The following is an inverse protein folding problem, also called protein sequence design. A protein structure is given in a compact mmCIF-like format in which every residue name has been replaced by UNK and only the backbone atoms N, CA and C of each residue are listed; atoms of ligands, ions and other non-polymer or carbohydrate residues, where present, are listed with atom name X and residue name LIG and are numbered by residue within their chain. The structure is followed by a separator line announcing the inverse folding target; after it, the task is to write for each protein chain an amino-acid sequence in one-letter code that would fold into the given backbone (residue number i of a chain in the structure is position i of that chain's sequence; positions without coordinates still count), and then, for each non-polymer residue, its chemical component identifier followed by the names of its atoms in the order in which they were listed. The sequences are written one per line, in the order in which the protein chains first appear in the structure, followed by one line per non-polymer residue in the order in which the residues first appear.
data_IF_275927169439
#
_entry.id   IF_275927169439
#
_cell.length_a   1.000
_cell.length_b   1.000
_cell.length_c   1.000
_cell.angle_alpha   90.00
_cell.angle_beta   90.00
_cell.angle_gamma   90.00
#
_symmetry.space_group_name_H-M   'P 1'
#
loop_
_entity.id
_entity.type
_entity.pdbx_description
1 polymer ?
#
# COMPACT_ATOMS: atom_id res chain seq x y z
N UNK A 1 -28.19 -6.62 -53.28
CA UNK A 1 -27.95 -8.33 -53.84
C UNK A 1 -27.17 -8.89 -52.59
N UNK A 2 -27.34 -9.76 -51.81
CA UNK A 2 -27.99 -10.78 -51.48
C UNK A 2 -28.18 -11.24 -50.23
N UNK A 3 -29.43 -10.80 -49.34
CA UNK A 3 -29.96 -11.93 -48.37
C UNK A 3 -29.58 -13.20 -48.63
N UNK A 4 -29.20 -13.80 -47.48
CA UNK A 4 -30.28 -14.79 -46.43
C UNK A 4 -29.62 -15.26 -45.10
N UNK A 5 -30.80 -15.28 -44.23
CA UNK A 5 -31.64 -15.94 -43.53
C UNK A 5 -30.82 -16.91 -42.27
N UNK A 6 -31.25 -16.50 -40.76
CA UNK A 6 -32.54 -16.58 -40.26
C UNK A 6 -32.77 -18.04 -40.20
N UNK A 7 -32.46 -18.70 -38.46
CA UNK A 7 -32.48 -19.51 -37.67
C UNK A 7 -33.08 -19.30 -36.49
N UNK A 8 -34.56 -19.33 -36.02
CA UNK A 8 -35.26 -19.47 -34.62
C UNK A 8 -35.32 -20.99 -34.38
N UNK A 9 -34.76 -21.03 -33.45
CA UNK A 9 -34.77 -22.36 -32.40
C UNK A 9 -35.84 -22.22 -31.41
N UNK A 10 -37.15 -22.39 -31.58
CA UNK A 10 -38.32 -22.48 -30.55
C UNK A 10 -37.93 -23.59 -29.86
N UNK A 11 -37.94 -23.35 -28.14
CA UNK A 11 -37.51 -24.71 -27.12
C UNK A 11 -39.78 -24.40 -26.77
N UNK A 12 -40.00 -25.26 -26.85
CA UNK A 12 -41.29 -25.91 -26.11
C UNK A 12 -41.30 -26.24 -24.58
N UNK A 13 -42.26 -25.56 -23.93
CA UNK A 13 -42.74 -26.01 -22.47
C UNK A 13 -43.55 -26.88 -22.86
N UNK A 14 -43.14 -27.63 -21.88
CA UNK A 14 -44.08 -28.93 -20.91
C UNK A 14 -43.91 -28.77 -19.52
N UNK A 15 -45.31 -28.75 -19.47
CA UNK A 15 -46.01 -28.39 -17.88
C UNK A 15 -46.52 -29.68 -17.53
N UNK A 16 -45.81 -30.79 -16.87
CA UNK A 16 -46.61 -31.93 -15.87
C UNK A 16 -46.18 -31.71 -14.89
N UNK A 17 -48.12 -31.58 -14.16
CA UNK A 17 -48.60 -30.67 -12.67
C UNK A 17 -48.80 -32.24 -12.22
N UNK A 18 -48.07 -32.50 -11.03
CA UNK A 18 -49.06 -33.69 -10.36
C UNK A 18 -48.58 -33.48 -8.66
N UNK A 19 -50.01 -33.20 -8.29
CA UNK A 19 -49.74 -32.62 -6.74
C UNK A 19 -49.19 -33.56 -5.67
N UNK A 20 -49.05 -33.39 -4.46
CA UNK A 20 -48.50 -34.07 -3.53
C UNK A 20 -48.25 -33.62 -2.01
N UNK A 21 -49.07 -33.32 -1.10
CA UNK A 21 -48.70 -32.19 -0.27
C UNK A 21 -47.78 -33.14 0.78
N UNK A 22 -46.91 -32.39 1.46
CA UNK A 22 -45.70 -32.86 2.73
C UNK A 22 -45.14 -31.56 2.93
N UNK A 23 -46.05 -31.58 4.56
CA UNK A 23 -45.47 -30.11 5.13
C UNK A 23 -44.11 -30.82 5.54
N UNK A 24 -42.39 -30.15 5.07
CA UNK A 24 -41.33 -30.28 4.98
C UNK A 24 -40.84 -29.03 5.08
N UNK A 25 -40.32 -28.64 6.90
CA UNK A 25 -39.45 -27.53 7.10
C UNK A 25 -38.30 -27.29 6.11
N UNK A 26 -38.45 -26.37 5.36
CA UNK A 26 -37.39 -25.99 4.80
C UNK A 26 -36.06 -25.43 5.46
N UNK A 27 -34.97 -26.36 5.89
CA UNK A 27 -34.05 -25.79 6.12
C UNK A 27 -33.43 -24.83 5.19
N UNK A 28 -33.28 -23.74 5.27
CA UNK A 28 -32.53 -23.38 4.14
C UNK A 28 -31.06 -23.39 4.39
N UNK A 29 -30.48 -24.59 3.38
CA UNK A 29 -29.11 -25.31 3.59
C UNK A 29 -28.63 -23.87 2.70
N UNK A 30 -27.41 -23.16 3.49
CA UNK A 30 -26.63 -22.07 2.93
C UNK A 30 -25.67 -23.39 1.93
N UNK A 31 -25.81 -22.67 0.79
CA UNK A 31 -24.75 -23.40 -0.12
C UNK A 31 -23.70 -22.42 0.43
N UNK A 32 -22.80 -23.44 0.96
CA UNK A 32 -21.72 -23.19 0.95
C UNK A 32 -20.07 -23.10 -0.27
N UNK A 33 -20.28 -21.68 -0.87
CA UNK A 33 -19.91 -21.52 -2.03
C UNK A 33 -18.25 -22.05 -1.96
N UNK A 34 -17.69 -22.61 -2.93
CA UNK A 34 -16.45 -23.67 -2.56
C UNK A 34 -15.35 -22.12 -2.34
N UNK A 35 -14.02 -22.33 -1.17
CA UNK A 35 -13.29 -21.57 -1.05
C UNK A 35 -12.49 -21.58 -2.29
N UNK A 36 -11.64 -20.59 -2.45
CA UNK A 36 -11.36 -19.85 -3.33
C UNK A 36 -9.93 -20.72 -3.63
N UNK A 37 -9.32 -20.97 -4.74
CA UNK A 37 -8.12 -22.02 -4.53
C UNK A 37 -7.21 -21.42 -5.30
N UNK A 38 -5.81 -21.13 -5.05
CA UNK A 38 -5.21 -20.83 -5.95
C UNK A 38 -3.86 -21.32 -5.98
N UNK A 39 -3.17 -21.45 -7.17
CA UNK A 39 -2.12 -22.66 -7.04
C UNK A 39 -0.74 -21.63 -7.02
N UNK A 40 -0.15 -22.27 -5.95
CA UNK A 40 1.73 -22.05 -6.03
C UNK A 40 2.68 -22.70 -6.60
N UNK A 41 3.04 -21.88 -7.54
CA UNK A 41 4.07 -23.08 -7.43
C UNK A 41 5.63 -22.37 -6.39
N UNK A 42 6.39 -23.38 -5.72
CA UNK A 42 7.37 -23.08 -4.69
C UNK A 42 8.46 -22.86 -5.57
N UNK A 43 9.62 -22.41 -5.25
CA UNK A 43 11.27 -22.67 -6.06
C UNK A 43 12.11 -22.19 -4.51
N UNK A 44 13.43 -22.26 -5.05
CA UNK A 44 14.17 -22.19 -4.00
C UNK A 44 14.19 -20.40 -3.56
N UNK A 45 14.42 -20.23 -2.38
CA UNK A 45 14.52 -19.20 -1.68
C UNK A 45 15.82 -18.24 -2.10
N UNK A 46 15.25 -16.87 -2.84
CA UNK A 46 16.41 -15.90 -3.30
C UNK A 46 16.75 -15.56 -1.88
N UNK A 47 16.90 -15.95 -0.97
CA UNK A 47 17.56 -15.22 0.12
C UNK A 47 18.22 -16.47 1.39
N UNK A 48 18.93 -16.95 2.30
CA UNK A 48 19.53 -17.60 2.51
C UNK A 48 18.71 -17.56 3.95
N UNK A 49 18.27 -18.92 4.39
CA UNK A 49 17.11 -19.26 5.42
C UNK A 49 17.68 -20.25 6.65
N UNK A 50 18.59 -19.76 7.00
CA UNK A 50 19.40 -21.00 7.79
C UNK A 50 18.74 -21.77 8.90
N UNK A 51 17.98 -20.93 9.72
CA UNK A 51 17.37 -21.52 10.96
C UNK A 51 15.57 -21.65 10.78
N UNK A 52 15.29 -21.53 9.81
CA UNK A 52 13.90 -21.38 9.92
C UNK A 52 13.12 -22.39 8.28
N UNK A 53 12.35 -22.80 8.34
CA UNK A 53 11.81 -23.31 7.20
C UNK A 53 10.92 -22.80 7.10
N UNK A 54 10.47 -22.17 5.40
CA UNK A 54 9.73 -21.59 4.76
C UNK A 54 9.56 -21.96 3.14
N UNK A 55 8.44 -22.00 2.43
CA UNK A 55 8.45 -22.04 1.05
C UNK A 55 8.59 -20.57 0.63
N UNK A 56 8.66 -20.58 -0.46
CA UNK A 56 9.03 -19.64 -0.97
C UNK A 56 8.18 -19.42 -2.92
N UNK A 57 7.16 -18.23 -2.93
CA UNK A 57 6.73 -18.56 -4.22
C UNK A 57 7.04 -17.68 -5.16
N UNK A 58 7.39 -17.44 -5.96
CA UNK A 58 7.76 -16.08 -6.60
C UNK A 58 6.55 -15.58 -7.84
N UNK A 59 6.78 -14.32 -8.02
CA UNK A 59 5.47 -13.78 -9.35
C UNK A 59 4.03 -14.15 -9.31
N UNK A 60 3.44 -14.24 -7.91
CA UNK A 60 2.05 -14.84 -7.44
C UNK A 60 1.03 -13.34 -8.32
N UNK A 61 0.70 -13.67 -9.22
CA UNK A 61 -0.83 -12.80 -10.04
C UNK A 61 -1.69 -11.97 -8.95
N UNK A 62 -1.42 -11.25 -9.05
CA UNK A 62 -2.44 -10.66 -8.08
C UNK A 62 -4.07 -9.57 -8.92
N UNK A 63 -3.70 -9.35 -10.49
CA UNK A 63 -4.06 -8.85 -11.19
C UNK A 63 -3.31 -8.62 -12.71
N UNK A 64 -4.21 -8.17 -13.49
CA UNK A 64 -3.74 -8.29 -14.94
C UNK A 64 -2.79 -7.33 -15.45
N UNK A 65 -2.49 -6.47 -14.66
CA UNK A 65 -1.42 -5.40 -15.21
C UNK A 65 0.43 -6.40 -14.88
N UNK A 66 1.11 -5.80 -15.89
CA UNK A 66 2.46 -6.89 -15.81
C UNK A 66 3.07 -6.58 -14.81
N UNK A 67 3.16 -5.93 -13.34
CA UNK A 67 3.35 -5.80 -12.27
C UNK A 67 2.47 -6.18 -11.42
N UNK A 68 1.66 -6.34 -11.56
CA UNK A 68 0.41 -7.13 -10.38
C UNK A 68 0.60 -8.23 -9.68
N UNK A 69 2.13 -8.15 -9.11
CA UNK A 69 2.98 -9.50 -8.94
C UNK A 69 3.41 -9.69 -7.80
N UNK A 70 3.18 -10.53 -6.94
CA UNK A 70 4.67 -10.48 -5.33
C UNK A 70 4.93 -11.66 -5.26
N UNK A 71 6.05 -11.71 -4.53
CA UNK A 71 6.44 -12.91 -4.07
C UNK A 71 6.22 -13.11 -2.57
N UNK A 72 5.91 -14.36 -1.90
CA UNK A 72 6.05 -14.50 -0.33
C UNK A 72 6.52 -15.76 -0.38
N UNK A 73 6.85 -15.78 0.94
CA UNK A 73 7.76 -16.38 2.22
C UNK A 73 6.99 -16.96 2.93
N UNK A 74 6.33 -18.48 3.18
CA UNK A 74 5.18 -18.86 3.76
C UNK A 74 5.85 -19.67 4.52
N UNK A 75 5.74 -19.67 5.88
CA UNK A 75 6.95 -20.40 6.92
C UNK A 75 5.94 -21.72 7.56
N UNK A 76 6.53 -22.46 7.39
CA UNK A 76 5.98 -24.27 7.81
C UNK A 76 5.24 -24.18 9.13
N UNK A 77 3.86 -24.49 8.95
CA UNK A 77 3.19 -24.03 9.88
C UNK A 77 1.35 -24.72 9.47
N UNK A 78 0.84 -25.58 10.67
CA UNK A 78 -0.18 -26.12 10.54
C UNK A 78 -1.21 -25.52 11.13
N UNK A 79 -1.09 -24.72 10.98
CA UNK A 79 -2.06 -22.95 11.53
C UNK A 79 -1.74 -21.78 10.50
N UNK A 80 -3.16 -21.08 10.13
CA UNK A 80 -2.82 -19.87 9.33
C UNK A 80 -1.91 -19.33 10.23
N UNK A 81 -1.07 -18.37 9.15
CA UNK A 81 0.18 -17.66 9.89
C UNK A 81 -0.25 -16.12 9.41
N UNK A 82 0.24 -14.86 10.52
CA UNK A 82 0.00 -13.47 10.22
C UNK A 82 0.96 -13.73 8.98
N UNK A 83 0.78 -12.14 8.18
CA UNK A 83 1.26 -11.81 7.20
C UNK A 83 1.54 -10.57 7.30
N UNK A 84 2.90 -10.26 6.76
CA UNK A 84 3.35 -8.55 6.47
C UNK A 84 3.56 -8.44 5.34
N UNK A 85 2.93 -7.63 4.90
CA UNK A 85 3.25 -6.79 3.24
C UNK A 85 4.37 -6.02 3.06
N UNK A 86 5.52 -6.00 2.27
CA UNK A 86 6.22 -4.87 2.31
C UNK A 86 6.15 -4.24 0.66
N UNK A 87 6.33 -3.22 0.88
CA UNK A 87 6.24 -2.12 -0.21
C UNK A 87 7.15 -1.35 -0.64
N UNK A 88 7.96 -1.59 -1.83
CA UNK A 88 9.41 -1.58 -2.34
C UNK A 88 9.46 0.00 -2.26
N UNK A 89 10.26 0.74 -1.98
CA UNK A 89 10.86 2.21 -2.66
C UNK A 89 10.67 2.87 -3.95
N UNK A 90 11.36 4.15 -4.58
CA UNK A 90 11.78 4.37 -5.90
C UNK A 90 10.47 5.25 -6.49
N UNK A 91 10.06 6.18 -5.47
CA UNK A 91 9.43 7.14 -6.18
C UNK A 91 8.31 7.03 -6.47
N UNK A 92 7.73 6.18 -6.68
CA UNK A 92 6.37 5.34 -7.88
C UNK A 92 6.89 5.13 -9.43
N UNK A 93 8.05 5.32 -9.42
CA UNK A 93 8.48 5.44 -10.64
C UNK A 93 9.83 4.77 -11.59
N UNK A 94 10.11 4.10 -10.30
CA UNK A 94 10.95 2.87 -10.54
C UNK A 94 11.20 1.95 -8.61
N UNK A 95 11.57 0.77 -9.29
CA UNK A 95 11.77 -0.22 -7.62
C UNK A 95 11.05 -1.87 -8.44
N UNK A 96 11.22 -2.35 -7.70
CA UNK A 96 11.23 -4.09 -7.71
C UNK A 96 10.72 -4.65 -6.39
N UNK A 97 9.90 -5.68 -6.36
CA UNK A 97 10.00 -6.80 -4.99
C UNK A 97 10.92 -6.97 -5.21
N UNK A 98 11.62 -7.29 -5.57
CA UNK A 98 13.49 -7.89 -5.35
C UNK A 98 14.30 -7.32 -4.50
N UNK A 99 14.03 -5.79 -4.49
CA UNK A 99 14.94 -5.29 -3.22
C UNK A 99 14.47 -5.48 -1.66
N UNK A 100 13.51 -6.12 -1.46
CA UNK A 100 13.31 -6.57 -0.06
C UNK A 100 14.25 -8.01 -0.05
N UNK A 101 15.11 -8.60 -0.85
CA UNK A 101 16.18 -9.83 -0.59
C UNK A 101 17.47 -9.09 -0.64
N UNK A 102 17.46 -7.68 -1.21
CA UNK A 102 19.05 -7.04 -0.85
C UNK A 102 19.19 -6.50 0.65
N UNK A 103 18.31 -5.56 0.84
CA UNK A 103 17.67 -4.36 1.78
C UNK A 103 16.78 -4.96 3.30
N UNK A 104 16.37 -6.17 3.34
CA UNK A 104 15.68 -6.07 4.08
C UNK A 104 15.56 -8.41 4.83
N UNK A 105 16.80 -8.54 4.27
CA UNK A 105 16.78 -10.12 4.43
C UNK A 105 16.67 -10.75 5.61
N UNK A 106 17.62 -9.60 6.73
CA UNK A 106 17.29 -9.99 7.93
C UNK A 106 16.26 -9.57 8.67
N UNK A 107 15.03 -8.64 8.33
CA UNK A 107 13.87 -8.33 8.60
C UNK A 107 13.05 -9.69 8.10
N UNK A 108 13.25 -10.28 6.66
CA UNK A 108 12.34 -11.08 6.52
C UNK A 108 12.76 -12.46 7.60
N UNK A 109 13.86 -12.80 7.67
CA UNK A 109 14.08 -14.03 8.38
C UNK A 109 13.63 -13.65 10.06
N UNK A 110 13.40 -12.64 10.74
CA UNK A 110 13.19 -11.93 11.80
C UNK A 110 11.20 -12.38 11.60
N UNK A 111 10.48 -12.08 10.71
CA UNK A 111 9.28 -12.74 10.74
C UNK A 111 8.84 -13.36 10.52
N UNK A 112 9.68 -14.62 9.86
CA UNK A 112 9.80 -16.02 9.29
C UNK A 112 9.92 -16.70 10.92
N UNK A 113 10.92 -15.94 11.09
CA UNK A 113 11.41 -16.93 12.84
C UNK A 113 10.24 -16.70 13.58
N UNK A 114 9.21 -15.94 13.63
CA UNK A 114 8.26 -15.40 14.72
C UNK A 114 6.88 -16.21 14.11
N UNK A 115 6.89 -16.81 13.07
CA UNK A 115 5.68 -17.58 12.65
C UNK A 115 4.85 -16.42 11.42
N UNK A 116 5.59 -15.95 11.04
CA UNK A 116 4.87 -14.34 10.07
C UNK A 116 5.07 -14.54 8.83
N UNK A 117 3.94 -15.21 8.16
CA UNK A 117 4.35 -14.69 6.12
C UNK A 117 4.40 -13.39 6.37
N UNK A 118 5.60 -13.54 4.72
CA UNK A 118 6.26 -12.16 4.08
C UNK A 118 6.15 -12.18 2.93
N UNK A 119 5.36 -10.88 2.00
CA UNK A 119 5.08 -10.82 1.16
C UNK A 119 5.98 -9.25 0.73
N UNK A 120 6.72 -9.54 -0.40
CA UNK A 120 7.10 -8.27 -1.09
C UNK A 120 6.08 -8.05 -2.80
N UNK A 121 5.77 -6.93 -2.78
CA UNK A 121 4.90 -6.42 -3.30
C UNK A 121 4.81 -5.52 -4.48
N UNK A 122 5.27 -5.84 -6.12
CA UNK A 122 5.36 -5.07 -7.25
C UNK A 122 4.08 -4.19 -7.58
N UNK A 123 3.54 -3.00 -7.61
CA UNK A 123 3.07 -2.43 -8.09
C UNK A 123 3.30 -1.34 -9.50
N UNK A 124 2.08 -0.66 -9.65
CA UNK A 124 1.88 -0.03 -10.98
C UNK A 124 3.04 1.16 -11.09
N UNK A 125 3.84 1.52 -11.92
CA UNK A 125 5.32 2.29 -11.97
C UNK A 125 4.64 3.52 -13.03
N UNK A 126 4.67 4.73 -12.41
CA UNK A 126 4.03 5.95 -12.98
C UNK A 126 5.55 6.50 -14.07
N UNK A 127 4.87 7.14 -15.49
CA UNK A 127 6.18 7.12 -15.95
C UNK A 127 6.35 9.13 -16.02
N UNK A 128 7.28 9.45 -16.01
CA UNK A 128 7.98 11.10 -16.28
C UNK A 128 8.04 11.52 -17.48
N UNK A 129 7.68 11.03 -18.17
CA UNK A 129 7.86 11.11 -19.71
C UNK A 129 6.45 11.43 -19.77
N UNK A 130 5.72 12.15 -20.82
CA UNK A 130 4.90 12.51 -21.28
C UNK A 130 4.37 11.39 -22.21
N UNK A 131 3.13 11.00 -22.66
CA UNK A 131 1.86 11.53 -21.62
C UNK A 131 1.64 11.00 -20.32
N UNK A 132 1.83 12.10 -18.97
CA UNK A 132 2.02 11.71 -17.58
C UNK A 132 0.33 10.50 -17.34
N UNK A 133 0.56 9.75 -16.28
CA UNK A 133 -0.62 8.92 -16.18
C UNK A 133 -1.76 10.07 -15.27
N UNK A 134 -2.92 10.36 -16.19
CA UNK A 134 -3.89 10.87 -15.41
C UNK A 134 -4.54 10.42 -14.15
N UNK A 135 -4.47 9.36 -13.79
CA UNK A 135 -4.98 9.00 -12.35
C UNK A 135 -3.85 9.09 -11.44
N UNK A 136 -2.63 9.31 -11.42
CA UNK A 136 -1.19 9.90 -10.69
C UNK A 136 -1.13 8.93 -9.83
N UNK A 137 -0.83 8.82 -8.55
CA UNK A 137 -0.53 8.15 -7.43
C UNK A 137 -1.35 6.86 -7.49
N UNK A 138 -2.72 7.26 -7.20
CA UNK A 138 -3.65 6.58 -6.65
C UNK A 138 -3.81 5.41 -7.51
N UNK A 139 -2.84 4.77 -8.58
CA UNK A 139 -3.10 3.98 -9.54
C UNK A 139 -2.45 2.46 -8.84
N UNK A 140 -1.02 3.42 -8.35
CA UNK A 140 -0.08 2.29 -7.69
C UNK A 140 -0.70 1.97 -5.98
N UNK A 141 -1.42 2.90 -5.54
CA UNK A 141 -1.92 2.77 -4.23
C UNK A 141 -3.27 1.72 -4.39
N UNK A 142 -4.33 1.97 -5.59
CA UNK A 142 -5.16 0.65 -5.60
C UNK A 142 -4.62 -0.28 -5.99
N UNK A 143 -3.56 -0.73 -6.86
CA UNK A 143 -2.86 -1.84 -6.77
C UNK A 143 -1.98 -2.67 -5.75
N UNK A 144 -1.83 -1.94 -4.84
CA UNK A 144 -1.00 -1.82 -3.32
C UNK A 144 -2.39 -2.54 -2.41
N UNK A 145 -3.25 -1.75 -2.42
CA UNK A 145 -4.62 -1.94 -1.64
C UNK A 145 -5.11 -3.75 -2.52
N UNK A 146 -5.21 -3.61 -3.52
CA UNK A 146 -5.74 -4.95 -4.39
C UNK A 146 -5.03 -5.96 -4.39
N UNK A 147 -3.53 -5.95 -3.77
CA UNK A 147 -2.18 -7.10 -3.54
C UNK A 147 -3.01 -7.53 -1.86
N UNK A 148 -2.91 -6.96 -0.88
CA UNK A 148 -3.88 -7.18 0.06
C UNK A 148 -5.38 -7.74 -0.03
N UNK A 149 -5.91 -7.29 -0.76
CA UNK A 149 -7.34 -7.48 -0.56
C UNK A 149 -7.13 -9.57 -1.51
N UNK A 150 -6.34 -9.64 -2.40
CA UNK A 150 -5.99 -10.77 -3.34
C UNK A 150 -5.70 -11.68 -2.01
N UNK A 151 -4.60 -11.06 -1.18
CA UNK A 151 -3.92 -12.16 -0.01
C UNK A 151 -5.17 -12.53 0.84
N UNK A 152 -6.13 -12.10 1.29
CA UNK A 152 -7.14 -11.99 1.90
C UNK A 152 -8.08 -13.07 1.46
N UNK A 153 -8.35 -12.92 -0.27
CA UNK A 153 -9.56 -13.89 -0.47
C UNK A 153 -8.76 -15.04 -0.96
N UNK A 154 -7.56 -15.29 -1.05
CA UNK A 154 -6.76 -16.46 -1.26
C UNK A 154 -6.14 -16.98 0.40
N UNK A 155 -6.50 -16.41 1.55
CA UNK A 155 -5.85 -16.71 2.64
C UNK A 155 -5.63 -17.98 2.96
N UNK A 156 -6.81 -19.20 2.64
CA UNK A 156 -6.55 -20.18 2.59
C UNK A 156 -5.26 -21.11 1.89
N UNK A 157 -5.14 -20.90 0.22
CA UNK A 157 -4.29 -21.24 -0.05
C UNK A 157 -2.97 -20.71 0.05
N UNK A 158 -2.76 -19.33 1.10
CA UNK A 158 -1.52 -18.77 1.25
C UNK A 158 -1.11 -19.30 2.82
N UNK A 159 -2.16 -20.32 3.30
CA UNK A 159 -2.69 -20.87 4.74
C UNK A 159 -2.46 -19.65 6.15
N UNK A 160 -2.25 -18.14 5.36
CA UNK A 160 -2.42 -17.24 6.34
C UNK A 160 -3.87 -16.52 7.00
N UNK A 161 -3.76 -16.05 8.13
CA UNK A 161 -4.93 -15.47 8.50
C UNK A 161 -5.02 -13.79 8.28
N UNK A 162 -6.26 -14.38 7.54
CA UNK A 162 -6.69 -13.01 6.98
C UNK A 162 -6.92 -11.41 7.52
N UNK A 163 -7.31 -11.70 9.36
CA UNK A 163 -7.22 -10.95 10.14
C UNK A 163 -6.09 -10.24 10.49
N UNK A 164 -5.24 -10.67 10.67
CA UNK A 164 -3.67 -10.89 11.18
C UNK A 164 -2.77 -10.20 9.67
N UNK A 165 -2.83 -9.06 8.95
CA UNK A 165 -1.71 -8.33 7.98
C UNK A 165 -1.84 -6.79 8.88
N UNK A 166 -0.30 -6.97 8.30
CA UNK A 166 0.25 -5.80 8.84
C UNK A 166 1.15 -5.42 7.12
N UNK A 167 1.50 -4.13 7.38
CA UNK A 167 2.00 -3.39 6.37
C UNK A 167 3.24 -2.88 6.35
N UNK A 168 4.40 -2.46 5.85
CA UNK A 168 5.76 -1.77 5.83
C UNK A 168 6.14 -1.12 4.58
N UNK A 169 6.79 -0.05 4.21
CA UNK A 169 7.59 0.01 3.43
C UNK A 169 8.78 1.17 3.63
N UNK A 170 9.58 1.49 2.57
CA UNK A 170 10.38 2.43 2.39
C UNK A 170 10.09 3.23 1.51
N UNK A 171 9.89 4.67 1.64
CA UNK A 171 10.38 6.08 0.91
C UNK A 171 8.67 5.69 0.14
N UNK A 172 8.35 5.85 -0.79
CA UNK A 172 7.08 5.40 -1.58
C UNK A 172 6.43 4.55 -1.61
N UNK A 173 6.55 3.13 -0.95
CA UNK A 173 6.44 2.14 -0.05
C UNK A 173 6.17 2.37 1.00
N UNK A 174 6.77 3.46 1.86
CA UNK A 174 6.09 3.88 3.51
C UNK A 174 4.96 4.62 3.42
N UNK A 175 4.83 5.56 2.21
CA UNK A 175 3.89 6.53 1.86
C UNK A 175 2.71 4.97 1.58
N UNK A 176 3.01 4.30 0.69
CA UNK A 176 1.75 3.49 0.20
C UNK A 176 1.17 2.60 2.02
N UNK A 177 1.83 2.30 2.58
CA UNK A 177 1.81 1.72 4.06
C UNK A 177 0.75 2.44 4.97
N UNK A 178 1.60 3.75 4.76
CA UNK A 178 0.61 4.72 5.63
C UNK A 178 -1.01 5.21 4.99
N UNK A 179 -0.64 5.21 3.85
CA UNK A 179 -2.17 5.40 3.03
C UNK A 179 -3.36 4.87 3.00
N UNK A 180 -2.73 2.98 3.14
CA UNK A 180 -3.67 1.98 3.54
C UNK A 180 -3.84 2.12 4.76
N UNK A 181 -2.58 2.30 5.91
CA UNK A 181 -3.00 2.28 7.25
C UNK A 181 -4.21 3.20 7.94
N UNK A 182 -4.29 4.44 7.11
CA UNK A 182 -5.25 5.80 7.39
C UNK A 182 -6.47 6.04 6.26
N UNK A 183 -6.36 5.08 5.37
CA UNK A 183 -7.69 5.31 4.17
C UNK A 183 -8.59 4.29 5.17
N UNK A 184 -9.96 4.54 4.63
CA UNK A 184 -10.96 4.08 4.66
C UNK A 184 -11.21 2.37 4.00
N UNK A 185 -11.88 1.75 4.10
CA UNK A 185 -11.87 0.35 3.85
C UNK A 185 -12.49 0.14 2.73
N UNK A 186 -11.71 0.01 1.75
CA UNK A 186 -11.69 -0.25 0.29
C UNK A 186 -12.89 -1.24 -0.24
N UNK A 187 -13.37 -2.33 0.98
CA UNK A 187 -14.21 -3.19 0.79
C UNK A 187 -15.26 -2.82 -0.02
N UNK A 188 -15.64 -3.56 -1.31
CA UNK A 188 -17.01 -2.98 -1.82
C UNK A 188 -17.28 -4.59 -2.75
N UNK A 189 -18.68 -4.85 -1.17
CA UNK A 189 -19.60 -6.00 -1.64
C UNK A 189 -20.34 -6.43 -2.24
N UNK A 190 -20.54 -5.33 -3.52
CA UNK A 190 -21.36 -5.56 -4.66
C UNK A 190 -20.46 -5.49 -5.77
N UNK A 191 -19.27 -4.86 -5.52
CA UNK A 191 -17.99 -5.66 -6.82
C UNK A 191 -18.50 -6.88 -7.21
N UNK A 192 -18.19 -6.69 -8.54
CA UNK A 192 -18.11 -8.29 -9.43
C UNK A 192 -16.84 -8.61 -9.30
N UNK A 193 -15.58 -8.27 -9.19
CA UNK A 193 -14.33 -9.39 -8.81
C UNK A 193 -14.62 -9.38 -7.46
N UNK A 194 -14.74 -10.50 -6.43
CA UNK A 194 -14.74 -10.50 -5.14
C UNK A 194 -13.68 -10.79 -4.77
N UNK A 195 -12.30 -10.43 -5.12
CA UNK A 195 -11.00 -9.62 -4.53
C UNK A 195 -11.11 -8.48 -3.84
N UNK A 196 -11.81 -7.54 -4.25
CA UNK A 196 -12.40 -6.53 -4.12
C UNK A 196 -13.75 -6.16 -3.26
N UNK A 197 -14.04 -7.27 -2.99
CA UNK A 197 -15.16 -7.17 -1.66
C UNK A 197 -14.39 -7.95 -0.31
N UNK A 198 -12.74 -7.97 -0.17
CA UNK A 198 -11.74 -8.00 0.85
C UNK A 198 -11.82 -6.43 1.42
N UNK A 199 -11.36 -6.85 2.53
CA UNK A 199 -11.06 -5.41 3.38
C UNK A 199 -9.74 -5.12 2.84
N UNK A 200 -9.75 -3.77 3.19
CA UNK A 200 -8.20 -3.07 3.07
C UNK A 200 -7.55 -2.70 4.65
N UNK A 201 -8.67 -2.98 5.98
CA UNK A 201 -7.43 -2.81 7.18
C UNK A 201 -6.78 -3.51 7.58
N UNK A 202 -5.56 -2.48 8.08
CA UNK A 202 -4.31 -3.61 8.37
C UNK A 202 -4.19 -3.23 10.13
N UNK A 203 -3.25 -4.66 10.91
CA UNK A 203 -3.25 -4.41 11.97
C UNK A 203 -2.15 -3.65 12.54
N UNK A 204 -1.19 -2.91 11.86
CA UNK A 204 -0.09 -1.85 11.89
C UNK A 204 0.53 -1.45 10.63
N UNK A 205 0.56 -0.25 10.52
CA UNK A 205 1.37 0.22 9.73
C UNK A 205 2.65 0.43 10.09
N UNK A 206 3.48 0.69 8.93
CA UNK A 206 5.16 0.92 8.89
C UNK A 206 6.05 1.29 8.10
N UNK A 207 6.53 2.68 8.47
CA UNK A 207 6.65 3.43 7.46
C UNK A 207 8.70 4.10 7.54
N UNK A 208 9.50 3.47 6.53
CA UNK A 208 10.99 3.62 6.57
C UNK A 208 11.23 4.98 5.66
N UNK A 209 12.02 5.98 5.89
CA UNK A 209 12.40 7.22 5.14
C UNK A 209 11.08 7.77 4.66
N UNK A 210 9.88 8.08 4.95
CA UNK A 210 8.60 8.54 4.72
C UNK A 210 8.68 9.71 4.39
N UNK A 211 7.67 9.89 3.42
CA UNK A 211 6.87 11.33 3.59
C UNK A 211 5.59 11.21 4.16
N UNK A 212 5.14 12.80 4.72
CA UNK A 212 4.36 12.57 5.73
C UNK A 212 2.85 12.55 5.29
N UNK A 213 3.00 13.02 3.54
CA UNK A 213 1.22 12.68 2.47
C UNK A 213 1.73 12.77 1.63
N UNK A 214 1.18 12.40 0.51
CA UNK A 214 1.17 12.20 -1.36
C UNK A 214 0.70 13.57 -1.75
N UNK A 215 -0.56 14.32 -0.93
CA UNK A 215 -0.54 15.49 -1.42
C UNK A 215 0.45 16.58 -0.75
N UNK A 216 1.27 16.44 -2.10
CA UNK A 216 2.61 17.24 -1.79
C UNK A 216 2.52 18.69 -1.63
N UNK A 217 1.52 19.34 -2.01
CA UNK A 217 0.94 20.63 -1.75
C UNK A 217 1.25 20.77 -0.49
N UNK A 218 0.65 20.12 0.41
CA UNK A 218 0.75 20.34 1.78
C UNK A 218 2.26 20.53 2.56
N UNK A 219 3.27 20.08 2.41
CA UNK A 219 4.56 20.07 2.25
C UNK A 219 5.49 21.59 2.76
N UNK A 220 4.72 22.27 1.65
CA UNK A 220 5.13 23.68 1.66
C UNK A 220 4.72 24.08 3.73
N UNK A 221 4.10 23.46 4.22
CA UNK A 221 3.64 24.08 5.52
C UNK A 221 5.03 22.66 6.33
N UNK A 222 4.62 21.32 6.20
CA UNK A 222 5.96 20.44 6.39
C UNK A 222 7.04 21.22 6.73
N UNK A 223 7.54 21.73 5.37
CA UNK A 223 8.92 21.51 5.38
C UNK A 223 9.33 23.53 5.12
N UNK A 224 7.87 23.78 5.99
CA UNK A 224 8.16 25.75 6.20
C UNK A 224 9.79 25.84 6.61
N UNK A 225 9.94 25.14 7.66
CA UNK A 225 11.33 25.78 8.93
C UNK A 225 12.49 25.46 7.97
N UNK A 226 12.94 24.89 7.05
CA UNK A 226 13.44 24.99 6.17
C UNK A 226 13.91 25.35 4.58
N UNK A 227 12.47 25.47 4.09
CA UNK A 227 12.17 26.10 2.52
C UNK A 227 12.24 27.87 3.21
N UNK A 228 11.38 27.92 4.05
CA UNK A 228 11.30 29.99 4.28
C UNK A 228 12.35 30.60 3.61
N UNK A 229 13.83 29.60 4.51
CA UNK A 229 15.14 30.59 4.86
C UNK A 229 15.07 31.00 3.04
N UNK A 230 15.00 29.66 2.27
CA UNK A 230 14.70 29.85 0.64
C UNK A 230 14.57 30.86 -0.29
N UNK A 231 13.58 31.36 0.56
CA UNK A 231 12.32 32.38 -0.20
C UNK A 231 13.75 33.35 -0.98
N UNK A 232 14.38 34.45 -1.22
CA UNK A 232 15.46 35.03 -1.04
C UNK A 232 15.61 34.50 -2.23
N UNK A 233 16.14 33.85 -2.65
CA UNK A 233 16.89 32.50 -3.89
C UNK A 233 15.98 32.38 -4.69
N UNK A 234 14.50 31.58 -4.24
CA UNK A 234 13.58 31.05 -4.99
C UNK A 234 12.44 32.33 -5.35
N UNK A 235 13.20 33.25 -5.31
CA UNK A 235 12.22 34.32 -6.48
C UNK A 235 11.21 35.03 -5.18
N UNK A 236 11.40 34.98 -4.07
CA UNK A 236 10.52 35.51 -3.18
C UNK A 236 9.42 34.19 -2.99
N UNK A 237 8.74 33.15 -3.20
CA UNK A 237 8.19 32.13 -3.32
C UNK A 237 9.21 31.27 -2.89
N UNK A 238 7.56 29.80 -1.58
CA UNK A 238 7.91 29.00 -1.02
C UNK A 238 6.87 28.12 -1.35
N UNK A 239 5.83 28.51 -3.04
CA UNK A 239 5.21 27.29 -3.05
C UNK A 239 6.04 26.04 -3.48
N UNK A 240 5.22 25.20 -3.27
CA UNK A 240 5.93 23.56 -4.00
C UNK A 240 6.35 23.42 -5.55
N UNK A 241 5.28 24.11 -6.57
CA UNK A 241 5.81 23.84 -8.09
C UNK A 241 6.67 24.70 -8.06
N UNK A 242 7.04 25.99 -7.41
CA UNK A 242 8.38 26.89 -7.48
C UNK A 242 9.55 26.29 -6.90
N UNK A 243 9.45 25.42 -5.62
CA UNK A 243 10.57 25.02 -5.20
C UNK A 243 10.92 23.10 -5.85
N UNK A 244 9.57 22.72 -6.60
CA UNK A 244 9.91 21.30 -7.31
C UNK A 244 10.72 22.05 -8.84
N UNK A 245 10.97 23.19 -9.25
CA UNK A 245 11.17 23.58 -10.45
C UNK A 245 12.78 23.84 -10.16
N UNK A 246 13.12 24.59 -9.02
CA UNK A 246 14.25 24.87 -8.19
C UNK A 246 15.37 23.49 -8.43
N UNK A 247 14.31 22.71 -7.70
CA UNK A 247 15.07 21.18 -7.86
C UNK A 247 15.17 20.30 -9.04
N UNK A 248 14.44 20.46 -10.06
CA UNK A 248 14.30 19.76 -11.25
C UNK A 248 13.50 18.45 -10.96
N UNK A 249 12.74 18.90 -10.27
CA UNK A 249 11.13 17.91 -9.63
C UNK A 249 9.73 17.95 -10.47
N UNK A 250 9.79 19.25 -11.35
CA UNK A 250 8.71 19.49 -11.98
C UNK A 250 7.62 18.31 -12.45
N UNK A 251 8.73 17.12 -13.34
CA UNK A 251 7.51 16.35 -13.72
C UNK A 251 7.18 15.22 -12.99
N UNK A 252 7.87 15.29 -11.47
CA UNK A 252 7.88 14.01 -10.59
C UNK A 252 6.27 14.64 -9.73
N UNK A 253 6.46 15.90 -9.17
CA UNK A 253 5.39 16.61 -8.68
C UNK A 253 4.00 16.54 -10.01
N UNK A 254 4.33 16.48 -11.03
CA UNK A 254 2.70 16.78 -12.17
C UNK A 254 2.59 15.29 -11.69
N UNK A 255 3.46 14.35 -12.33
CA UNK A 255 3.26 12.59 -12.18
C UNK A 255 2.78 12.28 -11.36
N UNK A 256 2.93 12.62 -9.79
CA UNK A 256 2.57 12.21 -8.95
C UNK A 256 1.09 12.54 -8.81
N UNK A 257 0.31 13.77 -9.30
CA UNK A 257 -0.91 14.84 -9.02
C UNK A 257 -1.42 13.80 -9.96
N UNK A 258 -1.17 13.31 -11.11
CA UNK A 258 -1.74 13.58 -12.43
C UNK A 258 -2.34 14.48 -12.78
N UNK A 259 -1.39 15.47 -13.38
CA UNK A 259 -1.60 16.71 -13.94
C UNK A 259 -0.49 17.27 -15.07
N UNK A 260 -1.07 17.91 -15.39
CA UNK A 260 0.12 18.39 -16.89
C UNK A 260 0.30 19.79 -16.74
N UNK A 261 -0.20 20.41 -15.50
CA UNK A 261 0.23 21.81 -15.45
C UNK A 261 0.54 22.63 -13.97
N UNK A 262 0.81 23.65 -13.59
CA UNK A 262 0.77 24.30 -12.69
C UNK A 262 -0.52 24.82 -12.01
N UNK A 263 -0.80 25.13 -12.82
CA UNK A 263 -2.55 26.11 -12.81
C UNK A 263 -3.51 24.41 -12.29
N UNK A 264 -3.12 23.52 -12.55
CA UNK A 264 -4.10 22.24 -12.63
C UNK A 264 -4.52 21.76 -11.40
N UNK A 265 -2.70 22.04 -10.63
CA UNK A 265 -2.46 21.47 -9.24
C UNK A 265 -3.37 21.96 -8.35
N UNK A 266 -4.21 23.50 -8.27
CA UNK A 266 -5.21 24.30 -7.81
C UNK A 266 -6.57 24.17 -8.00
N UNK A 267 -6.82 23.11 -9.07
CA UNK A 267 -8.47 22.91 -9.51
C UNK A 267 -9.11 22.87 -8.38
N UNK A 268 -10.52 22.77 -8.75
CA UNK A 268 -11.11 21.85 -7.25
C UNK A 268 -11.17 20.48 -7.70
N UNK A 269 -11.18 19.76 -8.74
CA UNK A 269 -11.25 18.19 -9.39
C UNK A 269 -9.06 17.74 -8.45
N UNK A 270 -8.52 18.81 -8.31
CA UNK A 270 -7.16 17.83 -8.35
C UNK A 270 -7.19 18.07 -7.07
N UNK A 271 -7.85 18.97 -6.12
CA UNK A 271 -7.96 19.19 -5.17
C UNK A 271 -8.76 18.02 -4.04
N UNK A 272 -9.70 17.65 -4.70
CA UNK A 272 -10.44 16.61 -4.49
C UNK A 272 -9.51 15.07 -4.09
N UNK A 273 -8.34 14.82 -5.63
CA UNK A 273 -7.82 14.40 -5.44
C UNK A 273 -6.52 14.35 -4.54
N UNK A 274 -6.20 15.31 -4.20
CA UNK A 274 -5.14 15.69 -3.37
C UNK A 274 -5.46 14.96 -2.19
N UNK A 275 -6.79 15.41 -1.33
CA UNK A 275 -7.46 15.34 -0.13
C UNK A 275 -7.13 13.27 -0.40
N UNK A 276 -7.91 12.92 -0.98
CA UNK A 276 -8.24 11.28 -1.18
C UNK A 276 -6.24 10.31 -0.94
N UNK A 277 -5.18 11.55 -0.66
CA UNK A 277 -4.54 10.57 -0.72
C UNK A 277 -3.59 11.98 0.19
N UNK A 278 -3.91 12.31 1.10
CA UNK A 278 -3.53 13.11 2.36
C UNK A 278 -3.52 12.30 2.96
N UNK A 279 -2.64 11.78 3.79
CA UNK A 279 -2.71 10.70 5.31
C UNK A 279 -2.42 11.85 6.52
N UNK A 280 -2.17 12.63 6.15
CA UNK A 280 -2.62 14.01 7.92
C UNK A 280 -3.59 14.41 8.04
N UNK A 281 -4.77 14.08 6.54
CA UNK A 281 -5.98 14.68 6.50
C UNK A 281 -6.67 13.36 6.74
N UNK A 282 -6.38 11.96 6.40
CA UNK A 282 -7.05 11.02 6.71
C UNK A 282 -7.33 10.29 8.21
N UNK A 283 -5.70 10.65 8.95
CA UNK A 283 -5.46 9.81 9.74
C UNK A 283 -6.12 9.93 10.98
N UNK A 284 -6.97 9.09 11.56
CA UNK A 284 -8.08 9.19 12.60
C UNK A 284 -7.61 8.27 13.76
N UNK A 285 -8.31 8.33 14.63
CA UNK A 285 -7.92 7.34 16.28
C UNK A 285 -8.40 6.05 15.83
N UNK A 286 -8.86 5.91 15.00
CA UNK A 286 -9.50 4.28 15.04
C UNK A 286 -9.09 3.62 13.83
N UNK A 287 -7.85 3.94 13.43
CA UNK A 287 -6.58 3.60 12.22
C UNK A 287 -5.55 2.90 12.48
N UNK A 288 -4.70 1.96 11.61
CA UNK A 288 -3.85 1.41 12.37
C UNK A 288 -2.40 1.61 12.88
N UNK A 289 -1.87 1.00 13.91
CA UNK A 289 -1.08 1.89 14.77
C UNK A 289 0.09 1.99 13.58
N UNK A 290 0.91 2.79 14.11
CA UNK A 290 1.98 3.75 13.11
C UNK A 290 3.26 3.41 13.72
N UNK A 291 4.21 2.78 12.83
CA UNK A 291 5.42 3.22 13.09
C UNK A 291 6.44 4.12 12.06
N UNK A 292 6.95 5.23 12.58
CA UNK A 292 7.99 6.18 11.74
C UNK A 292 9.27 6.19 12.57
N UNK A 293 10.59 6.09 11.07
CA UNK A 293 11.75 6.33 11.15
C UNK A 293 11.94 6.94 9.92
N UNK A 294 12.59 8.34 10.30
CA UNK A 294 13.41 9.45 9.06
C UNK A 294 14.73 9.47 9.93
N UNK A 295 15.71 9.51 9.02
CA UNK A 295 17.08 10.21 9.34
C UNK A 295 17.27 10.74 8.06
N UNK A 296 18.05 11.76 8.28
CA UNK A 296 18.93 12.41 6.80
C UNK A 296 19.88 12.18 6.58
N UNK A 297 20.68 11.29 7.49
CA UNK A 297 22.35 11.09 6.86
C UNK A 297 22.82 10.77 6.00
N UNK A 298 21.54 9.58 5.84
CA UNK A 298 21.82 9.08 4.18
C UNK A 298 21.59 9.69 3.28
N UNK A 299 21.15 10.93 2.72
CA UNK A 299 20.64 12.04 2.04
C UNK A 299 21.42 13.60 2.27
N UNK A 300 22.19 13.80 3.02
CA UNK A 300 22.85 15.03 3.10
C UNK A 300 23.56 15.39 1.97
N UNK A 301 23.86 14.82 1.11
CA UNK A 301 24.20 14.87 -0.03
C UNK A 301 23.61 15.12 -1.37
N UNK A 302 22.36 14.60 -1.10
CA UNK A 302 21.45 14.56 -2.03
C UNK A 302 20.09 15.96 -2.15
N UNK A 303 20.13 16.61 -1.95
CA UNK A 303 18.85 17.31 -2.01
C UNK A 303 17.18 17.26 -2.28
N UNK A 304 17.02 16.56 -3.01
CA UNK A 304 16.25 16.23 -3.67
C UNK A 304 15.67 14.97 -3.16
N UNK A 305 16.36 14.13 -2.55
CA UNK A 305 16.06 12.82 -1.85
C UNK A 305 16.15 13.28 -0.17
N UNK A 306 17.05 14.75 0.29
CA UNK A 306 16.92 15.17 1.64
C UNK A 306 15.49 15.91 1.73
N UNK A 307 14.83 15.98 0.85
CA UNK A 307 14.01 17.12 0.80
C UNK A 307 12.32 16.55 1.13
N UNK A 308 12.46 14.84 0.18
CA UNK A 308 11.73 13.60 0.08
C UNK A 308 11.72 13.04 1.81
N UNK A 309 13.01 13.04 2.38
CA UNK A 309 12.59 11.86 3.54
C UNK A 309 13.50 13.21 5.14
N UNK A 310 13.22 14.09 4.72
CA UNK A 310 13.27 15.25 6.05
C UNK A 310 12.24 14.82 7.06
N UNK A 311 13.06 14.61 8.36
CA UNK A 311 13.03 14.14 9.67
C UNK A 311 11.28 15.12 9.76
N UNK A 312 11.34 16.19 8.88
CA UNK A 312 9.83 17.43 9.04
C UNK A 312 8.65 16.27 8.81
N UNK A 313 8.68 15.12 7.46
CA UNK A 313 7.77 14.41 7.69
C UNK A 313 7.12 13.71 9.07
N UNK A 314 8.48 13.15 9.76
CA UNK A 314 8.17 12.05 10.71
C UNK A 314 7.59 12.68 11.81
N UNK A 315 7.74 14.16 11.98
CA UNK A 315 7.76 15.16 12.86
C UNK A 315 5.89 15.43 12.81
N UNK A 316 5.68 15.97 11.33
CA UNK A 316 4.11 16.17 11.23
C UNK A 316 3.10 15.22 11.25
N UNK A 317 4.06 14.12 10.81
CA UNK A 317 3.17 12.51 11.34
C UNK A 317 2.97 12.15 13.00
N UNK A 318 4.19 12.67 13.82
CA UNK A 318 4.02 12.51 14.95
C UNK A 318 2.93 13.30 15.70
N UNK A 319 2.96 14.76 14.88
CA UNK A 319 1.75 15.91 15.78
C UNK A 319 0.43 15.41 15.29
N UNK A 320 0.44 15.15 14.34
CA UNK A 320 -1.24 14.47 13.75
C UNK A 320 -1.46 13.19 14.27
N UNK A 321 -0.46 12.25 15.28
CA UNK A 321 -0.73 11.01 15.48
C UNK A 321 -1.43 11.48 17.36
N UNK A 322 -0.60 12.57 17.52
CA UNK A 322 -0.70 13.04 18.75
C UNK A 322 -2.15 14.08 19.04
N UNK A 323 -2.72 14.56 17.70
CA UNK A 323 -3.79 15.53 17.51
C UNK A 323 -4.78 14.67 17.15
N UNK A 324 -4.84 13.15 16.93
CA UNK A 324 -6.22 12.17 16.63
C UNK A 324 -5.95 11.19 18.05
N UNK A 325 -5.14 10.90 18.68
CA UNK A 325 -5.11 9.83 19.51
C UNK A 325 -4.76 8.78 19.29
N UNK A 326 -3.87 8.52 17.82
CA UNK A 326 -3.69 7.18 17.40
C UNK A 326 -2.26 6.94 17.83
N UNK A 327 -2.11 5.29 18.30
CA UNK A 327 -0.85 4.57 19.00
C UNK A 327 0.40 4.82 18.00
N UNK A 328 1.28 5.14 18.09
CA UNK A 328 2.53 5.49 17.29
C UNK A 328 4.02 5.38 17.91
N UNK A 329 4.72 4.66 17.57
CA UNK A 329 6.52 4.94 17.63
C UNK A 329 6.84 5.95 16.30
N UNK A 330 7.71 6.75 16.63
CA UNK A 330 8.22 8.06 16.05
C UNK A 330 9.53 7.84 16.25
N UNK A 331 10.25 7.72 15.14
CA UNK A 331 11.73 8.29 14.97
C UNK A 331 12.32 9.72 14.05
N UNK A 332 12.76 10.93 14.02
CA UNK A 332 12.95 11.50 13.41
C UNK A 332 14.92 11.85 13.75
N UNK A 333 16.15 11.45 12.96
CA UNK A 333 17.32 11.58 13.45
C UNK A 333 17.77 12.51 12.33
N UNK A 334 18.12 13.78 13.39
CA UNK A 334 18.42 14.76 12.53
C UNK A 334 19.28 15.92 13.62
N UNK A 335 20.24 16.31 13.34
CA UNK A 335 21.06 17.61 14.42
C UNK A 335 20.10 18.66 14.76
N UNK A 336 19.01 18.37 14.02
CA UNK A 336 18.45 20.11 14.48
C UNK A 336 16.87 19.65 14.59
N UNK A 337 16.05 18.38 14.12
CA UNK A 337 14.84 18.15 13.69
C UNK A 337 14.59 17.06 14.29
N UNK A 338 14.87 16.61 15.70
CA UNK A 338 14.95 15.25 16.34
C UNK A 338 14.01 14.79 17.23
N UNK A 339 13.50 13.52 17.04
CA UNK A 339 12.79 12.99 18.15
C UNK A 339 12.87 11.76 18.05
N UNK A 340 13.08 11.47 19.42
CA UNK A 340 13.21 9.65 19.73
C UNK A 340 12.00 9.38 20.51
N UNK A 341 11.64 8.00 20.49
CA UNK A 341 10.40 7.30 21.24
C UNK A 341 11.30 6.72 22.48
N UNK A 342 10.53 7.00 23.51
CA UNK A 342 11.15 6.09 24.64
C UNK A 342 11.11 5.07 24.67
N UNK A 343 9.95 4.19 23.61
CA UNK A 343 9.86 2.69 24.14
C UNK A 343 11.34 2.43 23.59
N UNK A 344 12.33 2.93 22.15
CA UNK A 344 13.15 2.04 21.95
C UNK A 344 12.66 0.72 20.78
N UNK A 345 11.71 0.93 20.42
CA UNK A 345 11.31 -0.17 19.76
C UNK A 345 11.25 0.07 18.34
N UNK A 346 12.10 -1.14 17.48
CA UNK A 346 11.71 -1.35 16.47
C UNK A 346 11.10 -1.53 15.35
N UNK A 347 10.88 -1.36 14.30
CA UNK A 347 9.34 -1.76 13.59
C UNK A 347 9.09 -2.92 13.07
N UNK A 348 9.85 -3.88 13.20
CA UNK A 348 9.65 -5.47 13.24
C UNK A 348 9.05 -5.81 14.33
N UNK A 349 9.94 -5.19 15.72
CA UNK A 349 9.22 -5.82 16.63
C UNK A 349 7.80 -5.26 17.04
N UNK A 350 7.63 -4.40 16.48
CA UNK A 350 6.22 -3.17 16.78
C UNK A 350 5.24 -4.14 15.35
N UNK A 351 5.58 -4.38 14.28
CA UNK A 351 4.20 -5.26 13.92
C UNK A 351 4.06 -6.38 14.25
N UNK A 352 5.46 -7.63 14.83
CA UNK A 352 5.26 -8.57 15.58
C UNK A 352 4.09 -8.37 16.19
N UNK A 353 4.87 -7.26 17.30
CA UNK A 353 3.48 -7.33 18.81
C UNK A 353 2.20 -6.81 18.44
N UNK A 354 1.43 -6.46 17.00
CA UNK A 354 0.54 -5.75 16.88
C UNK A 354 -0.13 -7.23 15.97
N UNK A 355 0.69 -8.52 15.60
CA UNK A 355 0.05 -9.24 14.87
C UNK A 355 0.24 -10.86 15.69
N UNK A 356 -0.16 -10.42 16.88
CA UNK A 356 0.35 -11.22 17.63
C UNK A 356 -0.97 -11.46 18.60
#
# INVERSE_FOLDING_TARGET
MSMTRGAALLFCLTLAACGGGGSGSSGGGQQVQPTPQLELSFSASPIDLPDTAADFAADVEYGDGPRNVFDVFLPDSDEPTPLVLYFHGGGYTGGDKSFAYAAHADEIRQFLAAGIAFATVNYHLLSLEAPLDPDGVIRSLEDSARALQFARYYAESLNIDPQQVASYGVSAGASTSLWLGTRDDLADAENEDPVLRESTRIKAMGALYTQSTLNIVRWQQVLAPIVEPLAPVLGGSTEIPVVAAALGATNFLFTILGVESAEEIYSPENEAYRRSIDVLELMDSGDAPLYVLNDNAPFKDDLVNLFLHHTLHAIALKEQAVAVGLEHVIYAIDPVFSVDDPSGEGHVSFLIRHLR
#
